data_IF_444721045002
#
_entry.id   IF_444721045002
#
_cell.length_a   1.000
_cell.length_b   1.000
_cell.length_c   1.000
_cell.angle_alpha   90.00
_cell.angle_beta   90.00
_cell.angle_gamma   90.00
#
_symmetry.space_group_name_H-M   'P 1'
#
loop_
_entity.id
_entity.type
_entity.pdbx_description
1 polymer ?
#
# COMPACT_ATOMS: atom_id res chain seq x y z
N UNK A 1 -57.07 -38.27 -12.43
CA UNK A 1 -55.84 -37.66 -12.49
C UNK A 1 -55.52 -37.66 -10.87
N UNK A 2 -53.78 -38.46 -10.74
CA UNK A 2 -53.66 -38.24 -9.36
C UNK A 2 -52.71 -37.36 -8.79
N UNK A 3 -52.77 -36.48 -8.11
CA UNK A 3 -52.39 -35.25 -7.15
C UNK A 3 -50.76 -35.77 -6.67
N UNK A 4 -50.01 -35.48 -7.40
CA UNK A 4 -48.47 -35.57 -6.54
C UNK A 4 -47.63 -34.92 -4.99
N UNK A 5 -48.32 -35.10 -4.07
CA UNK A 5 -47.45 -35.13 -2.87
C UNK A 5 -46.30 -34.30 -3.15
N UNK A 6 -45.87 -32.90 -2.80
CA UNK A 6 -44.76 -32.44 -2.70
C UNK A 6 -43.78 -32.73 -1.15
N UNK A 7 -42.60 -33.33 -1.31
CA UNK A 7 -41.85 -33.84 -0.27
C UNK A 7 -41.30 -32.68 0.53
N UNK A 8 -41.69 -33.60 1.63
CA UNK A 8 -41.01 -32.37 2.92
C UNK A 8 -39.66 -32.58 2.84
N UNK A 9 -37.96 -31.68 2.65
CA UNK A 9 -37.57 -31.14 3.24
C UNK A 9 -37.25 -30.80 4.62
N UNK A 10 -35.99 -31.34 5.29
CA UNK A 10 -36.26 -31.29 6.64
C UNK A 10 -35.37 -29.87 7.36
N UNK A 11 -35.87 -29.05 8.23
CA UNK A 11 -35.25 -27.95 8.47
C UNK A 11 -34.32 -28.61 9.56
N UNK A 12 -32.93 -27.83 9.65
CA UNK A 12 -32.06 -28.23 10.60
C UNK A 12 -31.70 -27.11 11.09
N UNK A 13 -31.90 -26.42 12.44
CA UNK A 13 -32.03 -25.46 13.32
C UNK A 13 -30.29 -25.78 13.92
N UNK A 14 -29.25 -25.62 13.26
CA UNK A 14 -28.00 -25.58 13.62
C UNK A 14 -27.98 -24.23 14.51
N UNK A 15 -27.87 -24.57 16.15
CA UNK A 15 -27.68 -23.95 16.88
C UNK A 15 -26.73 -22.43 16.66
N UNK A 16 -26.90 -21.35 16.82
CA UNK A 16 -25.95 -20.32 16.83
C UNK A 16 -25.31 -20.96 18.10
N UNK A 17 -24.19 -21.28 18.90
CA UNK A 17 -23.39 -21.03 20.04
C UNK A 17 -23.21 -19.56 19.88
N UNK A 18 -23.23 -18.49 20.54
CA UNK A 18 -22.74 -17.35 20.89
C UNK A 18 -21.43 -17.60 22.06
N UNK A 19 -20.31 -17.99 21.62
CA UNK A 19 -19.21 -18.40 22.70
C UNK A 19 -17.98 -18.57 21.64
N UNK A 20 -16.97 -17.57 22.31
CA UNK A 20 -15.88 -17.07 21.68
C UNK A 20 -15.22 -16.14 20.48
N UNK A 21 -15.34 -15.17 20.15
CA UNK A 21 -14.07 -14.32 21.38
C UNK A 21 -14.77 -12.92 21.41
N UNK A 22 -14.36 -12.19 22.28
CA UNK A 22 -14.70 -10.31 22.00
C UNK A 22 -13.14 -10.43 21.66
N UNK A 23 -12.21 -11.05 20.08
CA UNK A 23 -10.98 -10.00 19.83
C UNK A 23 -10.96 -8.82 20.25
N UNK A 24 -10.72 -8.10 21.24
CA UNK A 24 -10.37 -7.03 21.60
C UNK A 24 -9.97 -6.07 20.41
N UNK A 25 -11.23 -5.71 20.14
CA UNK A 25 -11.01 -4.41 18.85
C UNK A 25 -10.21 -3.37 19.25
N UNK A 26 -9.26 -3.67 19.23
CA UNK A 26 -7.90 -2.92 19.47
C UNK A 26 -7.98 -1.78 18.85
N UNK A 27 -9.26 -0.71 18.35
CA UNK A 27 -9.54 0.35 17.66
C UNK A 27 -8.37 1.52 17.57
N UNK A 28 -7.41 0.74 16.93
CA UNK A 28 -6.18 1.86 16.58
C UNK A 28 -7.07 2.22 15.37
N UNK A 29 -7.65 3.18 15.30
CA UNK A 29 -8.27 4.14 14.25
C UNK A 29 -8.66 3.69 12.90
N UNK A 30 -9.91 2.57 13.46
CA UNK A 30 -10.73 1.52 12.04
C UNK A 30 -9.92 0.98 11.33
N UNK A 31 -9.38 0.43 12.23
CA UNK A 31 -8.61 -1.34 11.58
C UNK A 31 -8.81 -2.48 11.69
N UNK A 32 -9.54 -3.11 11.13
CA UNK A 32 -10.03 -4.78 11.57
C UNK A 32 -8.93 -5.81 11.67
N UNK A 33 -8.51 -6.51 12.59
CA UNK A 33 -7.55 -7.68 12.22
C UNK A 33 -8.28 -8.95 12.24
N UNK A 34 -7.72 -9.84 11.59
CA UNK A 34 -8.09 -11.30 12.07
C UNK A 34 -6.87 -12.36 11.79
N UNK A 35 -6.55 -12.59 12.98
CA UNK A 35 -5.60 -13.68 12.82
C UNK A 35 -4.05 -12.90 13.11
N UNK A 36 -4.27 -11.81 13.65
CA UNK A 36 -2.90 -11.15 13.57
C UNK A 36 -2.63 -10.17 11.91
N UNK A 37 -3.36 -10.38 11.13
CA UNK A 37 -3.33 -10.03 9.76
C UNK A 37 -4.69 -9.10 9.56
N UNK A 38 -4.39 -7.73 8.92
CA UNK A 38 -4.88 -6.75 8.07
C UNK A 38 -6.24 -6.78 7.43
N UNK A 39 -7.38 -7.16 7.57
CA UNK A 39 -7.88 -7.88 7.29
C UNK A 39 -9.06 -6.37 6.23
N UNK A 40 -9.43 -5.54 7.39
CA UNK A 40 -10.61 -4.43 6.48
C UNK A 40 -10.31 -3.12 7.20
N UNK A 41 -10.51 -1.93 6.41
CA UNK A 41 -10.63 -0.94 7.00
C UNK A 41 -10.95 0.02 6.39
N UNK A 42 -11.22 1.21 6.37
CA UNK A 42 -12.12 2.09 5.61
C UNK A 42 -10.46 2.72 4.28
N UNK A 43 -11.37 3.19 3.58
CA UNK A 43 -10.07 3.43 2.16
C UNK A 43 -8.99 4.76 3.63
N UNK A 44 -9.38 5.43 3.86
CA UNK A 44 -9.33 6.55 4.62
C UNK A 44 -7.85 5.94 5.70
N UNK A 45 -8.18 5.08 6.42
CA UNK A 45 -7.59 4.52 7.76
C UNK A 45 -6.30 3.69 6.65
N UNK A 46 -6.48 2.76 5.48
CA UNK A 46 -5.54 2.15 5.08
C UNK A 46 -4.30 3.06 4.38
N UNK A 47 -4.97 4.56 3.58
CA UNK A 47 -3.72 5.09 3.21
C UNK A 47 -3.02 5.82 4.25
N UNK A 48 -3.68 5.78 5.80
CA UNK A 48 -3.42 6.01 7.02
C UNK A 48 -2.12 5.10 7.63
N UNK A 49 -1.88 3.56 6.82
CA UNK A 49 -1.65 2.81 7.39
C UNK A 49 -0.43 2.83 6.35
N UNK A 50 -0.52 3.43 5.10
CA UNK A 50 0.73 3.30 4.12
C UNK A 50 1.69 4.48 4.70
N UNK A 51 1.50 5.06 5.50
CA UNK A 51 2.41 6.55 5.85
C UNK A 51 3.38 5.92 6.95
N UNK A 52 4.63 6.56 6.61
CA UNK A 52 5.26 6.27 7.36
C UNK A 52 5.58 6.80 8.39
N UNK A 53 5.98 6.98 9.78
CA UNK A 53 6.06 7.75 10.74
C UNK A 53 7.71 7.65 11.06
N UNK A 54 8.17 8.37 12.14
CA UNK A 54 9.46 8.09 13.00
C UNK A 54 10.10 7.04 13.50
N UNK A 55 8.51 5.98 13.62
CA UNK A 55 8.87 4.89 14.87
C UNK A 55 8.50 3.56 13.23
N UNK A 56 7.54 3.84 12.45
CA UNK A 56 6.85 2.89 12.29
C UNK A 56 7.34 2.71 10.23
N UNK A 57 7.27 1.57 9.51
CA UNK A 57 7.27 1.83 8.19
C UNK A 57 6.28 0.52 7.78
N UNK A 58 5.92 0.76 7.14
CA UNK A 58 4.65 -0.57 6.78
C UNK A 58 5.47 -1.88 6.12
N UNK A 59 5.02 -3.04 5.61
CA UNK A 59 5.40 -4.37 5.35
C UNK A 59 5.66 -4.37 3.58
N UNK A 60 6.81 -4.37 3.34
CA UNK A 60 6.40 -4.36 1.65
C UNK A 60 5.19 -4.99 0.89
N UNK A 61 4.79 -6.31 2.08
CA UNK A 61 3.82 -7.20 1.35
C UNK A 61 2.34 -6.58 1.58
N UNK A 62 2.41 -5.61 2.43
CA UNK A 62 1.22 -4.47 2.50
C UNK A 62 1.25 -3.25 1.35
N UNK A 63 2.76 -3.10 1.11
CA UNK A 63 2.99 -1.75 0.25
C UNK A 63 2.97 -1.92 -1.33
N UNK A 64 2.77 -3.20 -1.69
CA UNK A 64 2.85 -3.35 -2.78
C UNK A 64 1.33 -3.66 -3.07
N UNK A 65 0.54 -4.98 -2.10
CA UNK A 65 -0.77 -4.94 -2.54
C UNK A 65 -1.82 -3.81 -2.47
N UNK A 66 -1.70 -3.18 -1.12
CA UNK A 66 -2.35 -2.05 -1.05
C UNK A 66 -1.85 -1.33 -2.42
N UNK A 67 -1.08 -0.94 -2.96
CA UNK A 67 -0.66 0.22 -4.08
C UNK A 67 -1.22 -0.37 -5.60
N UNK A 68 -0.95 -2.17 -5.25
CA UNK A 68 -2.07 -2.43 -6.50
C UNK A 68 -3.17 -2.71 -6.67
N UNK A 69 -3.94 -2.85 -5.46
CA UNK A 69 -5.57 -3.05 -5.40
C UNK A 69 -6.42 -1.45 -5.18
N UNK A 70 -5.43 -0.70 -4.81
CA UNK A 70 -6.04 1.03 -4.45
C UNK A 70 -6.42 1.83 -5.79
N UNK A 71 -5.78 1.38 -7.07
CA UNK A 71 -6.41 1.44 -8.45
C UNK A 71 -7.75 0.95 -8.27
N UNK A 72 -8.54 0.39 -7.82
CA UNK A 72 -9.67 -0.21 -8.09
C UNK A 72 -10.74 0.68 -7.40
N UNK A 73 -10.04 1.59 -6.74
CA UNK A 73 -10.75 2.33 -5.91
C UNK A 73 -10.55 4.61 -5.58
N UNK A 74 -9.42 4.22 -6.13
CA UNK A 74 -8.75 5.76 -6.17
C UNK A 74 -7.39 5.52 -7.39
N UNK A 75 -7.57 6.67 -8.35
CA UNK A 75 -6.52 6.86 -8.89
C UNK A 75 -5.25 7.51 -8.14
N UNK A 76 -4.04 7.12 -9.04
CA UNK A 76 -3.27 7.05 -8.69
C UNK A 76 -2.36 8.58 -8.24
N UNK A 77 -2.82 9.24 -8.70
CA UNK A 77 -2.35 11.03 -8.61
C UNK A 77 -3.38 11.60 -7.18
N UNK A 78 -4.34 10.81 -6.80
CA UNK A 78 -5.25 11.24 -6.23
C UNK A 78 -5.19 10.87 -4.74
N UNK A 79 -4.45 9.34 -4.86
CA UNK A 79 -3.39 8.32 -3.83
C UNK A 79 -2.63 9.23 -2.98
N UNK A 80 -1.58 9.94 -4.25
CA UNK A 80 -0.78 10.52 -4.05
C UNK A 80 -1.22 12.08 -3.43
N UNK A 81 -2.06 12.59 -3.65
CA UNK A 81 -2.44 13.86 -3.27
C UNK A 81 -2.76 13.97 -1.50
N UNK A 82 -3.76 12.55 -1.56
CA UNK A 82 -4.21 12.24 -0.32
C UNK A 82 -2.98 11.90 0.79
N UNK A 83 -2.41 11.08 1.07
CA UNK A 83 -1.43 10.36 1.21
C UNK A 83 -0.02 12.01 1.56
N UNK A 84 0.18 12.89 0.94
CA UNK A 84 0.92 13.87 0.99
C UNK A 84 -0.04 14.62 2.19
N UNK A 85 -1.71 14.82 2.21
CA UNK A 85 -2.25 15.85 2.88
C UNK A 85 -2.12 15.12 4.21
N UNK A 86 -2.06 13.78 4.43
CA UNK A 86 -2.48 12.92 5.74
C UNK A 86 -0.59 13.15 6.16
N UNK A 87 0.31 13.35 5.66
CA UNK A 87 1.80 13.44 5.85
C UNK A 87 2.12 14.42 6.94
N UNK A 88 0.69 16.15 6.59
CA UNK A 88 1.38 16.83 7.47
C UNK A 88 0.54 16.67 8.57
N UNK A 89 -1.12 16.21 8.88
CA UNK A 89 -1.82 16.20 10.07
C UNK A 89 -0.87 15.01 10.90
N UNK A 90 -0.49 13.67 10.43
CA UNK A 90 0.07 12.42 11.22
C UNK A 90 1.41 13.28 12.32
N UNK A 91 1.95 14.23 11.00
CA UNK A 91 3.63 14.40 11.64
C UNK A 91 3.76 15.61 12.07
N UNK A 92 2.56 16.33 12.60
CA UNK A 92 1.66 17.81 12.87
C UNK A 92 2.88 18.97 12.51
N UNK A 93 2.44 19.47 10.77
CA UNK A 93 3.36 19.90 10.50
C UNK A 93 2.93 21.43 10.85
N UNK A 94 2.28 21.54 11.26
CA UNK A 94 1.46 23.13 11.66
C UNK A 94 2.13 23.92 12.59
N UNK A 95 3.66 23.74 12.74
CA UNK A 95 4.39 24.08 13.86
C UNK A 95 5.34 24.29 12.94
N UNK A 96 6.33 25.50 12.60
CA UNK A 96 6.94 26.13 11.51
C UNK A 96 8.80 25.32 12.26
N UNK A 97 8.72 25.50 13.48
CA UNK A 97 9.77 25.46 14.34
C UNK A 97 10.13 23.67 14.17
N UNK A 98 9.32 22.65 14.76
CA UNK A 98 9.25 21.37 14.78
C UNK A 98 9.24 20.70 13.66
N UNK A 99 8.39 21.54 12.20
CA UNK A 99 8.69 21.10 10.85
C UNK A 99 9.46 20.54 10.21
N UNK A 100 10.67 21.28 10.56
CA UNK A 100 11.75 20.86 9.88
C UNK A 100 12.70 19.99 10.42
N UNK A 101 12.38 19.38 12.00
CA UNK A 101 13.36 18.85 12.88
C UNK A 101 11.99 17.14 12.53
N UNK A 102 11.46 17.51 12.31
CA UNK A 102 9.92 16.37 12.03
C UNK A 102 10.70 15.74 10.25
N UNK A 103 9.96 16.75 9.25
CA UNK A 103 10.90 15.98 8.08
C UNK A 103 11.92 15.67 7.92
N UNK A 104 13.03 15.76 8.94
CA UNK A 104 14.48 15.48 9.06
C UNK A 104 14.24 13.44 9.42
N UNK A 105 13.39 13.51 10.36
CA UNK A 105 13.13 12.00 10.78
C UNK A 105 12.02 11.61 9.69
N UNK A 106 11.14 11.75 9.58
CA UNK A 106 10.32 10.90 8.55
C UNK A 106 10.61 11.19 6.86
N UNK A 107 10.87 12.10 6.42
CA UNK A 107 11.37 12.53 4.95
C UNK A 107 11.98 11.59 4.52
N UNK A 108 13.19 10.77 5.06
CA UNK A 108 13.84 9.60 4.24
C UNK A 108 12.90 8.21 4.25
N UNK A 109 12.23 8.60 4.80
CA UNK A 109 10.95 6.94 5.02
C UNK A 109 10.11 7.47 3.99
N UNK A 110 9.09 8.88 3.90
CA UNK A 110 8.43 8.73 2.72
C UNK A 110 9.32 8.94 1.73
N UNK A 111 10.56 9.33 1.26
CA UNK A 111 11.41 9.01 -0.49
C UNK A 111 11.34 7.46 -0.24
N UNK A 112 11.52 6.85 0.55
CA UNK A 112 11.69 4.71 0.16
C UNK A 112 10.37 4.42 0.05
N UNK A 113 9.30 5.43 0.39
CA UNK A 113 8.00 4.42 0.04
C UNK A 113 7.96 4.91 -1.39
N UNK A 114 8.07 6.33 -1.48
CA UNK A 114 8.05 6.74 -3.04
C UNK A 114 8.25 6.54 -4.20
N UNK A 115 10.10 5.94 -3.53
CA UNK A 115 10.96 5.07 -4.26
C UNK A 115 10.35 4.06 -4.82
N UNK A 116 10.07 2.86 -3.90
CA UNK A 116 9.52 1.89 -3.73
C UNK A 116 8.34 1.81 -4.54
N UNK A 117 7.56 2.78 -4.45
CA UNK A 117 6.46 3.01 -5.65
C UNK A 117 6.54 3.19 -6.98
N UNK A 118 7.49 4.10 -7.34
CA UNK A 118 8.38 4.65 -8.91
C UNK A 118 8.47 3.19 -8.74
N UNK A 119 9.15 2.11 -8.32
CA UNK A 119 10.46 1.30 -9.11
C UNK A 119 8.69 0.00 -9.00
N UNK A 120 8.15 0.23 -8.07
CA UNK A 120 7.40 -1.30 -8.26
C UNK A 120 5.64 -0.73 -9.44
N UNK A 121 5.50 0.32 -9.79
CA UNK A 121 4.57 0.87 -10.52
C UNK A 121 5.09 1.83 -11.26
N UNK A 122 5.72 1.75 -11.89
CA UNK A 122 6.47 3.01 -12.98
C UNK A 122 5.52 3.95 -13.89
N UNK A 123 4.44 2.66 -14.15
CA UNK A 123 3.03 3.43 -15.29
C UNK A 123 2.06 4.28 -14.69
N UNK A 124 2.12 4.56 -13.02
CA UNK A 124 1.28 5.15 -12.52
C UNK A 124 1.75 6.29 -12.59
N UNK A 125 3.77 7.08 -13.09
CA UNK A 125 4.13 8.34 -12.80
C UNK A 125 4.58 8.74 -14.43
N UNK A 126 3.13 8.29 -14.97
CA UNK A 126 3.42 8.90 -16.30
C UNK A 126 2.70 9.99 -16.78
N UNK A 127 1.93 10.66 -15.84
CA UNK A 127 0.38 11.47 -15.54
C UNK A 127 1.40 12.95 -15.12
N UNK A 128 1.20 14.03 -16.03
CA UNK A 128 1.97 15.37 -14.96
C UNK A 128 1.69 15.67 -14.08
N UNK A 129 0.01 15.34 -13.43
CA UNK A 129 -0.02 15.55 -11.94
C UNK A 129 0.29 15.07 -10.89
N UNK A 130 0.79 13.65 -11.19
CA UNK A 130 1.45 12.55 -10.58
C UNK A 130 3.01 13.12 -9.97
N UNK A 131 3.15 13.66 -11.13
CA UNK A 131 5.13 14.19 -11.35
C UNK A 131 4.80 15.37 -9.97
N UNK A 132 3.84 16.26 -10.87
CA UNK A 132 3.69 17.66 -9.64
C UNK A 132 3.68 16.92 -8.36
N UNK A 133 2.80 16.66 -7.81
CA UNK A 133 2.39 16.03 -6.72
C UNK A 133 3.84 15.02 -5.94
N UNK A 134 4.84 14.70 -6.37
CA UNK A 134 6.06 13.82 -6.19
C UNK A 134 7.05 14.95 -6.06
N UNK A 135 7.40 16.01 -6.98
CA UNK A 135 8.38 17.07 -7.09
C UNK A 135 8.08 18.10 -5.55
N UNK A 136 6.89 18.13 -5.68
CA UNK A 136 6.32 19.00 -4.17
C UNK A 136 6.63 18.54 -2.89
N UNK A 137 6.30 17.41 -2.95
CA UNK A 137 6.80 16.37 -1.69
C UNK A 137 8.53 16.47 -1.66
N UNK A 138 9.05 16.21 -2.68
CA UNK A 138 10.65 16.22 -2.73
C UNK A 138 11.56 17.59 -2.23
N UNK A 139 10.67 18.33 -2.94
CA UNK A 139 11.09 20.27 -2.50
C UNK A 139 10.91 19.97 -1.13
N UNK A 140 9.69 19.87 -0.13
CA UNK A 140 9.51 19.75 1.13
C UNK A 140 10.37 19.21 1.66
N UNK A 141 11.20 18.23 1.43
CA UNK A 141 11.84 16.88 2.19
C UNK A 141 13.47 17.26 1.65
N UNK A 142 13.18 18.04 0.96
CA UNK A 142 15.02 18.57 0.01
C UNK A 142 15.83 19.23 1.42
N UNK A 143 15.49 19.59 2.04
CA UNK A 143 16.31 20.04 2.65
C UNK A 143 17.22 19.39 3.85
N UNK A 144 16.96 18.31 3.92
CA UNK A 144 17.22 17.13 4.39
C UNK A 144 18.18 15.64 3.81
N UNK A 145 18.01 15.78 2.61
CA UNK A 145 18.53 14.35 2.29
C UNK A 145 19.16 14.59 0.85
N UNK A 146 19.98 15.32 0.35
CA UNK A 146 20.66 15.53 -0.84
C UNK A 146 20.90 14.22 -2.05
N UNK A 147 21.28 13.37 -1.59
CA UNK A 147 21.53 12.79 -2.53
C UNK A 147 20.93 11.21 -3.12
N UNK A 148 20.19 10.75 -2.36
CA UNK A 148 18.40 10.39 -2.89
C UNK A 148 17.57 10.98 -3.19
N UNK A 149 18.00 12.47 -3.29
CA UNK A 149 17.04 13.13 -4.24
C UNK A 149 16.91 13.68 -5.32
N UNK A 150 18.67 13.89 -5.70
CA UNK A 150 18.95 13.45 -7.15
C UNK A 150 17.77 12.81 -8.00
N UNK A 151 18.75 11.69 -7.65
CA UNK A 151 17.93 10.27 -8.04
C UNK A 151 16.30 10.68 -8.74
N UNK A 152 15.46 11.15 -7.09
CA UNK A 152 14.03 11.09 -7.63
C UNK A 152 14.14 12.48 -8.63
N UNK A 153 14.86 13.30 -8.31
CA UNK A 153 14.49 14.81 -9.40
C UNK A 153 14.59 14.62 -10.75
N UNK A 154 15.64 13.78 -10.90
CA UNK A 154 15.50 13.47 -12.40
C UNK A 154 14.68 12.61 -13.63
N UNK A 155 13.61 12.00 -12.25
CA UNK A 155 12.71 10.95 -13.12
C UNK A 155 11.85 11.82 -14.12
N UNK A 156 12.15 11.68 -15.17
CA UNK A 156 11.64 12.13 -16.40
C UNK A 156 10.69 11.28 -16.73
N UNK A 157 9.78 11.74 -17.72
CA UNK A 157 8.80 11.02 -17.92
C UNK A 157 9.09 10.09 -19.05
N UNK A 158 9.98 10.26 -19.74
CA UNK A 158 10.51 9.49 -21.09
C UNK A 158 11.80 8.39 -20.83
N UNK A 159 12.26 8.57 -19.53
CA UNK A 159 13.78 8.31 -18.63
C UNK A 159 13.33 6.69 -17.64
N UNK A 160 12.13 6.68 -17.37
CA UNK A 160 11.85 5.70 -15.97
C UNK A 160 12.09 4.21 -17.09
N UNK A 161 12.24 4.15 -18.43
CA UNK A 161 12.12 2.47 -19.18
C UNK A 161 13.40 2.50 -19.27
N UNK A 162 14.76 3.29 -19.67
CA UNK A 162 15.81 3.46 -19.80
C UNK A 162 16.98 3.69 -18.98
N UNK A 163 17.06 4.07 -17.62
CA UNK A 163 17.61 4.26 -16.66
C UNK A 163 18.43 3.09 -16.72
N UNK A 164 19.93 2.89 -16.80
CA UNK A 164 20.74 2.41 -16.12
C UNK A 164 20.79 1.74 -14.98
N UNK A 165 20.00 2.82 -13.67
CA UNK A 165 19.88 2.34 -12.24
C UNK A 165 18.86 1.49 -12.08
N UNK A 166 18.44 0.78 -12.71
CA UNK A 166 16.79 -0.18 -12.49
C UNK A 166 17.58 -1.64 -12.59
N UNK A 167 18.46 -2.48 -11.54
CA UNK A 167 18.33 -3.46 -11.69
C UNK A 167 17.50 -4.26 -11.30
N UNK A 168 16.13 -4.29 -12.15
CA UNK A 168 15.24 -5.04 -11.56
C UNK A 168 15.40 -6.18 -10.32
N UNK A 169 14.94 -5.76 -9.42
CA UNK A 169 14.74 -5.64 -8.01
C UNK A 169 14.81 -7.63 -8.16
N UNK A 170 15.91 -8.45 -7.40
CA UNK A 170 15.45 -9.80 -7.78
C UNK A 170 14.09 -10.55 -7.21
N UNK A 171 13.37 -9.32 -6.55
CA UNK A 171 12.27 -9.45 -5.81
C UNK A 171 10.83 -9.60 -6.78
N UNK A 172 11.11 -10.05 -8.26
CA UNK A 172 10.23 -9.97 -8.99
C UNK A 172 9.84 -11.21 -9.37
N UNK A 173 10.96 -12.08 -8.90
CA UNK A 173 10.89 -13.83 -9.42
C UNK A 173 9.81 -14.38 -8.05
N UNK A 174 10.09 -13.95 -7.08
CA UNK A 174 9.48 -14.67 -5.75
C UNK A 174 8.14 -14.91 -5.65
N UNK A 175 7.01 -14.39 -6.55
CA UNK A 175 5.79 -14.23 -7.00
C UNK A 175 5.21 -14.84 -7.78
N UNK A 176 6.13 -15.80 -8.59
CA UNK A 176 5.15 -16.29 -9.59
C UNK A 176 5.60 -17.75 -9.34
N UNK A 177 4.13 -18.45 -9.15
CA UNK A 177 4.52 -19.73 -8.79
C UNK A 177 5.14 -20.41 -10.08
N UNK A 178 6.30 -21.42 -9.43
CA UNK A 178 7.02 -22.00 -10.53
C UNK A 178 5.92 -23.12 -11.80
N UNK A 179 6.08 -23.21 -13.17
CA UNK A 179 5.31 -23.79 -13.82
C UNK A 179 5.13 -25.18 -13.53
N UNK A 180 4.10 -26.08 -13.44
CA UNK A 180 3.93 -27.50 -13.56
C UNK A 180 5.26 -28.52 -13.94
N UNK A 181 5.88 -28.82 -13.02
CA UNK A 181 6.90 -29.91 -13.90
C UNK A 181 6.64 -30.68 -14.90
N UNK A 182 7.17 -30.96 -16.01
CA UNK A 182 6.21 -32.10 -17.00
C UNK A 182 6.02 -33.46 -16.36
N UNK A 183 5.43 -34.12 -16.68
CA UNK A 183 5.45 -35.44 -15.95
C UNK A 183 6.23 -36.42 -16.70
N UNK A 184 7.09 -37.15 -15.80
CA UNK A 184 8.12 -37.76 -16.25
C UNK A 184 8.00 -38.90 -16.99
N UNK A 185 8.80 -39.44 -18.16
CA UNK A 185 8.49 -40.87 -18.88
C UNK A 185 8.30 -41.84 -18.08
N UNK A 186 6.96 -42.57 -18.52
CA UNK A 186 6.92 -43.76 -17.45
C UNK A 186 7.83 -44.61 -18.51
N UNK A 187 8.16 -45.99 -17.81
CA UNK A 187 9.31 -46.80 -18.13
C UNK A 187 8.84 -47.68 -19.61
#
# INVERSE_FOLDING_TARGET
MPQTLSSTSMFTPCGFSPHLHSAKEDDQGGLIFQDGNLASASLDALIQHLIPTTDYYPEKAYIFTFLLSSRLFIEPHELLSRVCHKCVEQQRLDDPVLDKARIRKFGPKLLQLLTEWTETFPYDFQEERMIGHLKDMIDRIAPCDEVRMRSLRNLHPQGILNSPLCPVSPLFFSFCPAPPTPPSPLP
#
